data_IF_315738991051
#
_entry.id   IF_315738991051
#
_cell.length_a   1.000
_cell.length_b   1.000
_cell.length_c   1.000
_cell.angle_alpha   90.00
_cell.angle_beta   90.00
_cell.angle_gamma   90.00
#
_symmetry.space_group_name_H-M   'P 1'
#
loop_
_entity.id
_entity.type
_entity.pdbx_description
1 polymer ?
#
# COMPACT_ATOMS: atom_id res chain seq x y z
N UNK A 1 -22.23 4.06 -1.64
CA UNK A 1 -20.94 3.02 -1.18
C UNK A 1 -20.11 4.14 -0.54
N UNK A 2 -19.70 4.20 0.83
CA UNK A 2 -18.65 4.98 1.49
C UNK A 2 -17.46 4.09 0.58
N UNK A 3 -16.43 5.29 0.36
CA UNK A 3 -15.49 4.84 -0.24
C UNK A 3 -14.72 4.08 1.33
N UNK A 4 -14.23 3.06 1.14
CA UNK A 4 -13.08 2.55 2.39
C UNK A 4 -12.26 3.16 2.62
N UNK A 5 -11.98 3.66 3.85
CA UNK A 5 -10.45 4.22 3.54
C UNK A 5 -8.91 3.74 3.37
N UNK A 6 -9.12 3.40 2.43
CA UNK A 6 -7.67 2.18 2.00
C UNK A 6 -6.35 3.38 2.95
N UNK A 7 -6.15 4.64 2.77
CA UNK A 7 -5.21 4.99 3.73
C UNK A 7 -5.08 4.26 5.13
N UNK A 8 -6.01 4.43 5.50
CA UNK A 8 -6.39 3.65 7.06
C UNK A 8 -6.00 2.50 7.42
N UNK A 9 -6.83 1.60 6.60
CA UNK A 9 -6.96 0.42 6.41
C UNK A 9 -4.86 -0.31 5.90
N UNK A 10 -4.53 0.33 5.02
CA UNK A 10 -2.72 0.20 4.75
C UNK A 10 -1.83 0.41 6.01
N UNK A 11 -2.42 1.42 6.53
CA UNK A 11 -1.66 2.02 7.75
C UNK A 11 -1.40 1.17 8.83
N UNK A 12 -2.93 0.18 9.32
CA UNK A 12 -3.21 -0.86 10.31
C UNK A 12 -2.74 -2.09 9.52
N UNK A 13 -2.55 -2.26 8.12
CA UNK A 13 -1.69 -3.52 7.93
C UNK A 13 0.22 -3.23 7.80
N UNK A 14 0.00 -2.18 7.62
CA UNK A 14 1.80 -2.09 7.79
C UNK A 14 2.16 -2.06 9.84
N UNK A 15 1.44 -1.87 10.20
CA UNK A 15 1.51 -2.00 11.92
C UNK A 15 1.24 -2.88 12.56
N UNK A 16 0.41 -3.94 11.65
CA UNK A 16 0.36 -5.38 12.47
C UNK A 16 0.97 -6.46 12.83
N UNK A 17 1.89 -6.45 11.98
CA UNK A 17 3.21 -7.05 11.56
C UNK A 17 4.18 -6.78 11.18
N UNK A 18 5.26 -7.40 11.73
CA UNK A 18 6.52 -6.89 10.71
C UNK A 18 6.65 -6.73 9.44
N UNK A 19 7.65 -6.16 8.93
CA UNK A 19 8.60 -6.13 7.28
C UNK A 19 7.84 -7.34 6.89
N UNK A 20 8.46 -8.41 6.93
CA UNK A 20 8.53 -9.43 6.88
C UNK A 20 7.11 -10.48 6.50
N UNK A 21 6.36 -10.02 7.07
CA UNK A 21 4.93 -10.57 6.77
C UNK A 21 4.11 -9.05 6.27
N UNK A 22 4.12 -8.24 6.66
CA UNK A 22 3.28 -7.23 6.28
C UNK A 22 3.54 -6.60 4.93
N UNK A 23 4.85 -6.91 3.98
CA UNK A 23 4.86 -6.81 2.71
C UNK A 23 4.36 -7.63 1.70
N UNK A 24 4.12 -8.43 1.89
CA UNK A 24 3.42 -9.87 0.72
C UNK A 24 1.78 -9.40 1.11
N UNK A 25 1.61 -9.21 2.81
CA UNK A 25 0.05 -9.26 2.79
C UNK A 25 -0.42 -7.59 1.77
N UNK A 26 0.46 -6.30 1.89
CA UNK A 26 -0.10 -5.32 1.44
C UNK A 26 -0.20 -5.40 0.37
N UNK A 27 1.04 -6.07 -0.73
CA UNK A 27 1.32 -6.71 -1.91
C UNK A 27 -0.62 -6.99 -2.60
N UNK A 28 0.01 -8.00 -1.76
CA UNK A 28 -2.03 -8.73 -1.93
C UNK A 28 -3.07 -7.57 -2.14
N UNK A 29 -3.00 -7.01 -1.29
CA UNK A 29 -4.12 -5.87 -0.81
C UNK A 29 -4.01 -5.49 -1.37
N UNK A 30 -2.79 -4.37 -1.92
CA UNK A 30 -3.17 -3.61 -3.44
C UNK A 30 -3.33 -4.43 -4.65
N UNK A 31 -2.87 -5.49 -5.16
CA UNK A 31 -3.46 -6.37 -5.97
C UNK A 31 -4.99 -6.66 -6.49
N UNK A 32 -5.11 -6.45 -5.00
CA UNK A 32 -7.00 -7.20 -5.11
C UNK A 32 -7.56 -6.01 -5.63
N UNK A 33 -7.40 -4.55 -5.05
CA UNK A 33 -7.87 -3.44 -5.23
C UNK A 33 -7.46 -3.61 -6.48
N UNK A 34 -6.60 -3.31 -7.38
CA UNK A 34 -6.49 -3.04 -8.64
C UNK A 34 -7.57 -4.42 -9.78
N UNK A 35 -7.38 -5.37 -8.93
CA UNK A 35 -8.05 -6.21 -9.92
C UNK A 35 -9.61 -6.13 -10.12
N UNK A 36 -10.23 -5.36 -8.46
CA UNK A 36 -11.89 -4.67 -8.85
C UNK A 36 -11.80 -3.62 -9.34
N UNK A 37 -11.01 -3.24 -10.39
CA UNK A 37 -10.71 -1.72 -10.96
C UNK A 37 -10.43 -0.19 -10.16
N UNK A 38 -9.96 -0.46 -8.59
CA UNK A 38 -9.18 0.56 -7.99
C UNK A 38 -8.31 1.48 -9.25
N UNK A 39 -8.47 2.86 -9.53
CA UNK A 39 -7.40 3.30 -10.06
C UNK A 39 -6.11 3.67 -9.62
N UNK A 40 -4.66 2.77 -10.23
CA UNK A 40 -3.67 2.99 -9.87
C UNK A 40 -3.04 4.24 -9.11
N UNK A 41 -3.61 5.48 -9.85
CA UNK A 41 -3.18 7.08 -9.34
C UNK A 41 -3.76 7.20 -8.09
N UNK A 42 -5.33 6.65 -7.86
CA UNK A 42 -6.18 7.32 -6.35
C UNK A 42 -5.16 5.83 -5.44
N UNK A 43 -5.08 4.62 -6.14
CA UNK A 43 -4.09 3.75 -4.87
C UNK A 43 -2.69 4.26 -4.72
N UNK A 44 -2.25 4.95 -5.07
CA UNK A 44 -0.64 5.28 -4.88
C UNK A 44 -0.98 6.63 -4.13
N UNK A 45 -1.96 7.55 -4.19
CA UNK A 45 -2.26 8.39 -3.29
C UNK A 45 -2.50 7.95 -2.01
N UNK A 46 -3.17 6.71 -1.95
CA UNK A 46 -4.17 6.13 -0.57
C UNK A 46 -2.69 5.79 0.07
N UNK A 47 -1.34 5.33 -0.27
CA UNK A 47 -0.64 4.43 -0.43
C UNK A 47 0.61 5.83 0.58
N UNK A 48 0.82 6.73 0.02
CA UNK A 48 1.39 7.98 -0.03
C UNK A 48 0.75 8.67 1.60
N UNK A 49 -0.98 8.28 1.63
CA UNK A 49 -1.44 9.19 2.43
C UNK A 49 -1.21 7.96 4.26
N UNK A 50 -1.30 6.76 3.66
CA UNK A 50 -1.33 5.91 4.80
C UNK A 50 0.55 5.79 5.51
N UNK A 51 1.45 6.24 4.44
CA UNK A 51 2.83 6.48 4.84
C UNK A 51 3.09 7.77 6.16
N UNK A 52 1.92 8.74 6.11
CA UNK A 52 1.96 9.93 6.58
C UNK A 52 0.96 9.83 7.61
N UNK A 53 0.10 9.03 7.67
CA UNK A 53 -0.79 8.23 9.07
C UNK A 53 0.40 7.75 9.72
N UNK A 54 1.39 6.80 9.39
CA UNK A 54 2.29 5.68 10.05
C UNK A 54 3.45 7.28 11.28
N UNK A 55 3.67 8.20 10.20
CA UNK A 55 4.90 9.21 10.52
C UNK A 55 3.81 9.85 11.71
N UNK A 56 2.28 10.67 11.52
CA UNK A 56 1.75 11.08 12.29
C UNK A 56 1.29 9.87 13.98
N UNK A 57 1.60 9.11 13.49
CA UNK A 57 1.11 7.87 14.75
C UNK A 57 2.23 7.59 15.43
N UNK A 58 3.43 8.11 14.90
CA UNK A 58 5.10 7.93 15.42
C UNK A 58 5.57 6.09 15.28
N UNK A 59 4.48 5.60 14.03
CA UNK A 59 5.50 4.13 14.18
C UNK A 59 6.42 3.93 13.65
N UNK A 60 6.93 2.94 13.77
CA UNK A 60 7.96 2.36 13.12
C UNK A 60 8.59 2.21 11.87
N UNK A 61 10.06 2.94 11.66
CA UNK A 61 10.38 3.48 10.16
C UNK A 61 10.17 2.03 9.32
N UNK A 62 10.67 0.83 9.60
CA UNK A 62 10.04 -0.41 8.97
C UNK A 62 8.59 -0.37 7.81
N UNK A 63 7.73 0.05 8.91
CA UNK A 63 6.32 0.70 8.63
C UNK A 63 6.33 1.37 7.51
N UNK A 64 6.84 2.40 7.60
CA UNK A 64 6.97 3.46 6.53
C UNK A 64 7.67 2.47 5.05
N UNK A 65 8.72 2.03 5.28
CA UNK A 65 9.58 1.11 4.50
C UNK A 65 9.11 0.59 3.88
N UNK A 66 7.90 -0.35 4.79
CA UNK A 66 6.71 -1.59 3.92
C UNK A 66 6.21 -0.87 2.94
N UNK A 67 5.32 0.45 3.23
CA UNK A 67 4.28 1.26 2.22
C UNK A 67 5.06 1.86 1.07
N UNK A 68 6.67 1.85 1.43
CA UNK A 68 7.35 2.26 0.06
C UNK A 68 7.42 1.43 -0.86
N UNK A 69 7.89 0.23 -0.37
CA UNK A 69 8.09 -0.84 -1.56
C UNK A 69 6.91 -0.94 -2.20
N UNK A 70 5.68 -1.47 -1.19
CA UNK A 70 4.33 -1.59 -2.43
C UNK A 70 4.02 -0.52 -3.29
N UNK A 71 4.40 0.97 -3.09
CA UNK A 71 4.60 1.68 -3.92
C UNK A 71 5.36 1.93 -4.99
N UNK A 72 6.64 1.13 -4.84
CA UNK A 72 7.69 1.11 -5.40
C UNK A 72 7.08 -0.19 -6.30
N UNK A 73 6.24 -1.28 -6.22
CA UNK A 73 6.02 -2.69 -6.70
C UNK A 73 4.21 -1.60 -7.95
N UNK A 74 3.85 -1.05 -7.03
CA UNK A 74 2.86 -0.26 -8.01
C UNK A 74 3.41 0.62 -9.12
N UNK A 75 4.38 1.51 -8.68
CA UNK A 75 4.99 2.44 -9.76
C UNK A 75 5.79 1.34 -10.77
N UNK A 76 6.60 0.25 -10.88
CA UNK A 76 7.01 -0.85 -11.46
C UNK A 76 6.14 -1.43 -12.33
N UNK A 77 5.01 -2.16 -12.10
CA UNK A 77 4.17 -2.56 -12.34
C UNK A 77 3.67 -1.55 -13.52
N UNK A 78 3.04 -0.04 -13.31
CA UNK A 78 2.93 1.03 -14.03
C UNK A 78 3.88 1.26 -15.93
N UNK A 79 5.14 0.56 -15.20
CA UNK A 79 6.49 0.97 -16.30
C UNK A 79 6.51 -0.75 -17.29
N UNK A 80 5.31 -0.87 -17.77
CA UNK A 80 5.17 -1.64 -19.22
C UNK A 80 5.79 -3.29 -18.81
N UNK A 81 5.70 -3.92 -17.78
CA UNK A 81 5.38 -5.64 -18.25
C UNK A 81 5.11 -6.47 -17.11
N UNK A 82 3.79 -6.78 -17.28
CA UNK A 82 3.99 -7.98 -17.83
C UNK A 82 2.43 -8.87 -19.15
N UNK A 83 2.39 -8.94 -20.28
CA UNK A 83 2.36 -9.73 -20.55
C UNK A 83 2.69 -11.07 -20.48
N UNK A 84 1.44 -11.41 -19.80
CA UNK A 84 1.33 -13.14 -19.36
C UNK A 84 -0.23 -13.37 -20.90
#
# INVERSE_FOLDING_TARGET
MRREDVAGRVADLATAEPYERALPTLRGYAAALLDIGYPRDELCRDFERARGELEGRGAAEEAEDTVLDVMDFLTGFSSSFMKL
#
